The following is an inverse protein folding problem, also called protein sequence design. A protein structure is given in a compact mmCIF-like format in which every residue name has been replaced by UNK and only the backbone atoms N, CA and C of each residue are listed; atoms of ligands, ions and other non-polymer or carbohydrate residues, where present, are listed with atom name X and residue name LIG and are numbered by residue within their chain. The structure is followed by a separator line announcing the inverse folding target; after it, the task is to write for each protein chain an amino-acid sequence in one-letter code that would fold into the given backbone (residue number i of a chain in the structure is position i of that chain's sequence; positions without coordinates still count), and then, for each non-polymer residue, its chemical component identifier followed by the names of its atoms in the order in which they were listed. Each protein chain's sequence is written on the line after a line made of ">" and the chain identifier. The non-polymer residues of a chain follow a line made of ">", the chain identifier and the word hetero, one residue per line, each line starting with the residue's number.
data_IF_354879967039
#
_entry.id   IF_354879967039
#
_cell.length_a   1.000
_cell.length_b   1.000
_cell.length_c   1.000
_cell.angle_alpha   90.00
_cell.angle_beta   90.00
_cell.angle_gamma   90.00
#
_symmetry.space_group_name_H-M   'P 1'
#
loop_
_entity.id
_entity.type
_entity.pdbx_description
1 polymer ?
#
# COMPACT_ATOMS: atom_id res chain seq x y z
N UNK A 1 20.90 -22.80 -0.91
CA UNK A 1 19.52 -22.58 -1.28
C UNK A 1 19.15 -21.43 -0.55
N UNK A 2 19.60 -20.59 -1.78
CA UNK A 2 19.08 -18.99 -1.17
C UNK A 2 17.70 -18.69 -1.31
N UNK A 3 17.07 -18.22 -0.42
CA UNK A 3 15.20 -18.37 0.11
C UNK A 3 15.45 -16.35 -0.83
N UNK A 4 14.25 -16.28 -1.50
CA UNK A 4 14.10 -15.24 -1.97
C UNK A 4 13.23 -14.51 -1.05
N UNK A 5 13.33 -13.40 -0.79
CA UNK A 5 12.23 -12.54 0.63
C UNK A 5 12.04 -11.37 -0.25
N UNK A 6 11.14 -10.62 0.11
CA UNK A 6 10.59 -9.86 -0.03
C UNK A 6 10.22 -8.74 1.04
N UNK A 7 10.49 -7.42 0.73
CA UNK A 7 9.85 -6.57 1.70
C UNK A 7 8.78 -5.84 1.62
N UNK A 8 7.38 -5.96 3.02
CA UNK A 8 6.11 -5.06 2.57
C UNK A 8 6.42 -3.77 2.69
N UNK A 9 7.11 -2.87 2.83
CA UNK A 9 7.75 -1.57 3.05
C UNK A 9 7.87 -1.11 1.48
N UNK A 10 9.35 -1.54 1.44
CA UNK A 10 9.84 -0.95 0.34
C UNK A 10 9.72 -1.29 -1.46
N UNK A 11 9.12 -2.54 -1.14
CA UNK A 11 8.71 -3.69 -2.35
C UNK A 11 9.82 -4.14 -3.02
N UNK A 12 10.89 -4.26 -2.66
CA UNK A 12 12.17 -4.72 -3.09
C UNK A 12 12.30 -5.96 -2.50
N UNK A 13 12.85 -6.87 -3.79
CA UNK A 13 13.37 -8.31 -3.49
C UNK A 13 14.83 -8.47 -2.60
N UNK A 14 15.14 -9.37 -1.78
CA UNK A 14 16.51 -9.25 -1.48
C UNK A 14 16.80 -10.68 -1.39
N UNK A 15 18.25 -11.33 -0.85
CA UNK A 15 18.39 -12.71 -0.73
C UNK A 15 19.50 -12.83 0.37
N UNK A 16 18.66 -13.26 1.70
CA UNK A 16 19.57 -13.11 3.02
C UNK A 16 18.89 -14.17 3.59
N UNK A 17 20.22 -15.10 4.24
CA UNK A 17 19.49 -16.07 5.49
C UNK A 17 18.73 -15.47 6.86
N UNK A 18 18.83 -14.39 7.21
CA UNK A 18 18.41 -13.51 8.25
C UNK A 18 17.69 -12.43 8.10
N UNK A 19 16.09 -12.69 8.20
CA UNK A 19 15.53 -11.52 7.72
C UNK A 19 14.42 -11.02 9.04
N UNK A 20 15.02 -10.18 9.96
CA UNK A 20 14.11 -9.51 10.92
C UNK A 20 14.04 -8.51 10.26
N UNK A 21 15.08 -7.39 9.50
CA UNK A 21 15.34 -5.74 9.00
C UNK A 21 15.39 -6.16 7.71
N UNK A 22 14.69 -5.18 6.62
CA UNK A 22 15.33 -5.10 5.30
C UNK A 22 16.60 -4.64 5.57
N UNK A 23 17.43 -4.98 4.64
CA UNK A 23 18.36 -4.63 4.41
C UNK A 23 18.57 -3.51 3.45
N UNK A 24 17.62 -2.95 2.86
CA UNK A 24 17.40 -2.22 1.70
C UNK A 24 16.85 -0.72 1.78
N UNK A 25 16.44 -0.99 3.22
CA UNK A 25 15.38 0.50 3.89
C UNK A 25 15.06 0.54 5.40
N UNK A 26 15.96 -1.10 6.08
CA UNK A 26 15.66 -0.31 7.59
C UNK A 26 14.19 -1.26 8.28
N UNK A 27 13.64 -1.72 7.24
CA UNK A 27 12.39 -1.65 7.83
C UNK A 27 12.53 -3.29 8.65
N UNK A 28 12.11 -3.08 9.93
CA UNK A 28 11.87 -4.60 10.60
C UNK A 28 10.29 -5.05 10.30
N UNK A 29 10.56 -6.26 9.75
CA UNK A 29 9.64 -6.94 8.85
C UNK A 29 8.46 -7.41 9.79
N UNK A 30 9.04 -7.84 11.07
CA UNK A 30 7.96 -8.77 12.17
C UNK A 30 6.97 -7.82 12.37
N UNK A 31 7.59 -6.54 12.47
CA UNK A 31 6.26 -5.65 12.81
C UNK A 31 5.48 -5.01 11.65
N UNK A 32 5.81 -5.52 10.24
CA UNK A 32 4.76 -5.54 9.44
C UNK A 32 3.08 -6.15 9.80
N UNK A 33 3.98 -7.75 10.70
CA UNK A 33 2.94 -8.74 11.04
C UNK A 33 1.59 -7.91 12.26
N UNK A 34 2.85 -7.24 12.99
CA UNK A 34 1.77 -6.63 14.11
C UNK A 34 0.72 -5.81 13.26
N UNK A 35 0.93 -5.10 12.06
CA UNK A 35 0.26 -4.04 11.75
C UNK A 35 -1.48 -4.31 11.54
N UNK A 36 -2.19 -3.01 11.75
CA UNK A 36 -3.48 -3.16 11.59
C UNK A 36 -3.87 -3.73 9.77
N UNK A 37 -4.64 -4.51 9.83
CA UNK A 37 -4.80 -4.66 8.37
C UNK A 37 -4.66 -3.30 7.28
N UNK A 38 -5.77 -2.51 8.13
CA UNK A 38 -5.68 -1.31 7.32
C UNK A 38 -4.30 -0.53 6.96
N UNK A 39 -3.62 -0.09 7.92
CA UNK A 39 -2.22 0.24 7.64
C UNK A 39 -1.30 -0.73 6.71
N UNK A 40 -1.91 -1.93 6.73
CA UNK A 40 -1.36 -2.77 5.64
C UNK A 40 -1.90 -2.40 3.96
N UNK A 41 -2.86 -2.42 4.15
CA UNK A 41 -3.29 -1.58 3.15
C UNK A 41 -3.00 -0.34 2.55
N UNK A 42 -2.98 0.48 3.78
CA UNK A 42 -2.38 1.93 3.20
C UNK A 42 -0.84 1.61 2.92
N UNK A 43 -0.05 1.20 3.35
CA UNK A 43 1.24 0.94 2.72
C UNK A 43 1.19 0.56 1.26
N UNK A 44 0.27 -0.49 1.04
CA UNK A 44 -0.13 -1.18 -0.72
C UNK A 44 -0.48 -0.33 -1.50
N UNK A 45 -0.84 1.37 -0.88
CA UNK A 45 -0.70 1.83 -2.56
C UNK A 45 0.08 2.46 -3.07
N UNK A 46 1.70 2.43 -2.17
CA UNK A 46 2.60 2.58 -2.55
C UNK A 46 3.51 1.51 -3.62
N UNK A 47 2.70 0.52 -3.44
CA UNK A 47 3.00 -0.86 -4.52
C UNK A 47 3.88 -0.35 -5.88
N UNK A 48 5.11 -1.24 -6.56
CA UNK A 48 5.21 -0.70 -7.59
C UNK A 48 4.37 -1.07 -8.74
N UNK A 49 3.69 -2.05 -8.62
CA UNK A 49 2.84 -2.45 -9.58
C UNK A 49 1.66 -1.20 -9.35
N UNK A 50 0.79 -0.97 -10.62
CA UNK A 50 -0.11 -0.08 -10.93
C UNK A 50 -1.61 -0.88 -10.30
N UNK A 51 -1.55 -2.37 -10.88
CA UNK A 51 -3.03 -3.46 -10.60
C UNK A 51 -2.76 -3.16 -9.02
N UNK A 52 -2.21 -3.51 -8.47
CA UNK A 52 -2.18 -3.70 -6.61
C UNK A 52 -2.79 -2.61 -6.33
N UNK A 53 -1.93 -1.55 -6.67
CA UNK A 53 -2.62 0.15 -5.93
C UNK A 53 -4.25 -0.08 -6.11
N UNK A 54 -4.38 -0.58 -8.03
CA UNK A 54 -6.02 -0.40 -7.89
C UNK A 54 -6.43 -1.20 -6.85
N UNK A 55 -6.20 -2.48 -6.69
CA UNK A 55 -7.24 -3.40 -6.14
C UNK A 55 -7.05 -2.67 -4.15
N UNK A 56 -6.19 -2.10 -4.38
CA UNK A 56 -5.82 -1.77 -2.71
C UNK A 56 -6.82 -0.48 -2.50
N UNK A 57 -7.10 0.34 -3.76
CA UNK A 57 -8.13 1.15 -3.28
C UNK A 57 -9.93 0.71 -3.30
N UNK A 58 -9.87 -0.43 -4.43
CA UNK A 58 -11.01 -0.94 -4.27
C UNK A 58 -11.31 -1.40 -2.80
N UNK A 59 -10.60 -2.09 -2.51
CA UNK A 59 -10.92 -2.81 -0.81
C UNK A 59 -11.21 -1.23 0.21
N UNK A 60 -10.20 -0.71 0.05
CA UNK A 60 -10.11 0.23 0.85
C UNK A 60 -11.94 1.62 0.55
N UNK A 61 -12.73 1.40 -0.52
CA UNK A 61 -13.24 1.82 -0.71
C UNK A 61 -15.06 1.23 -0.22
N UNK A 62 -14.55 -0.50 -0.57
CA UNK A 62 -15.70 -1.67 -0.11
C UNK A 62 -15.53 -1.44 1.80
N UNK A 63 -14.41 -1.47 2.23
CA UNK A 63 -14.35 -1.52 3.66
C UNK A 63 -14.75 0.03 4.26
N UNK A 64 -15.24 1.29 3.29
CA UNK A 64 -15.14 2.19 3.88
C UNK A 64 -14.45 3.43 4.80
N UNK A 65 -12.98 3.42 4.19
CA UNK A 65 -12.02 3.06 5.35
C UNK A 65 -11.50 4.90 5.21
N UNK A 66 -12.34 5.41 6.43
CA UNK A 66 -11.88 7.09 6.31
C UNK A 66 -10.84 7.57 6.37
N UNK A 67 -9.93 6.67 7.40
CA UNK A 67 -8.19 6.76 7.63
C UNK A 67 -7.30 6.56 6.72
N UNK A 68 -7.91 5.70 4.95
CA UNK A 68 -7.44 6.12 3.64
C UNK A 68 -7.53 7.67 3.09
N UNK A 69 -8.53 8.48 3.42
CA UNK A 69 -8.98 9.61 2.28
C UNK A 69 -7.55 10.12 2.20
N UNK A 70 -6.51 10.58 3.00
CA UNK A 70 -5.50 11.72 2.83
C UNK A 70 -4.51 10.83 2.40
N UNK A 71 -4.47 9.74 2.18
CA UNK A 71 -3.42 8.60 1.13
C UNK A 71 -3.87 8.89 -0.07
N UNK A 72 -4.89 8.58 -0.43
CA UNK A 72 -5.53 8.66 -1.32
C UNK A 72 -5.34 10.05 -2.40
N UNK A 73 -5.77 11.20 -1.34
CA UNK A 73 -5.47 12.72 -2.07
C UNK A 73 -3.77 12.91 -2.46
N UNK A 74 -3.23 12.28 -1.44
CA UNK A 74 -1.50 12.00 -1.56
C UNK A 74 -1.36 11.04 -3.24
N UNK A 75 -1.73 9.72 -3.14
CA UNK A 75 -1.82 9.26 -4.63
C UNK A 75 -1.78 10.02 -5.66
N UNK A 76 -3.54 10.50 -5.63
CA UNK A 76 -4.09 11.38 -6.83
C UNK A 76 -3.26 12.51 -7.12
N UNK A 77 -2.36 13.59 -6.24
CA UNK A 77 -1.31 14.17 -6.14
C UNK A 77 0.65 13.53 -7.09
N UNK A 78 0.29 12.70 -6.62
CA UNK A 78 2.00 12.10 -6.89
C UNK A 78 2.07 11.09 -7.95
N UNK A 79 0.53 10.77 -7.97
CA UNK A 79 0.72 9.66 -9.19
C UNK A 79 0.79 10.63 -10.84
N UNK A 80 1.69 9.85 -11.91
CA UNK A 80 1.67 10.18 -13.06
C UNK A 80 0.51 9.61 -13.95
N UNK A 81 -0.07 8.33 -13.65
CA UNK A 81 -1.19 7.55 -14.36
C UNK A 81 -2.24 8.23 -13.99
N UNK A 82 -2.88 8.61 -14.98
CA UNK A 82 -4.29 9.40 -15.25
C UNK A 82 -5.78 8.19 -14.44
N UNK A 83 -5.37 7.12 -14.74
CA UNK A 83 -5.94 5.97 -14.70
C UNK A 83 -6.02 5.92 -12.89
N UNK A 84 -5.34 6.12 -12.77
CA UNK A 84 -4.43 5.99 -10.73
C UNK A 84 -5.38 6.94 -10.36
N UNK A 85 -4.71 8.09 -10.92
CA UNK A 85 -5.66 9.42 -10.41
C UNK A 85 -6.90 9.58 -10.38
N UNK A 86 -7.85 8.65 -11.39
CA UNK A 86 -9.10 9.09 -11.28
C UNK A 86 -9.65 8.17 -10.16
N UNK A 87 -8.90 6.97 -9.81
CA UNK A 87 -9.46 5.76 -9.39
C UNK A 87 -9.44 6.47 -7.80
N UNK A 88 -8.04 7.15 -7.54
CA UNK A 88 -8.21 7.81 -6.19
C UNK A 88 -9.16 8.69 -6.59
N UNK A 89 -9.64 9.52 -7.12
CA UNK A 89 -10.60 10.68 -6.85
C UNK A 89 -11.92 10.11 -6.38
N UNK A 90 -12.13 8.95 -7.07
CA UNK A 90 -13.38 8.30 -7.39
C UNK A 90 -13.58 7.34 -6.24
N UNK A 91 -12.53 7.30 -5.37
CA UNK A 91 -12.39 6.60 -4.05
C UNK A 91 -13.18 7.45 -2.71
N UNK A 92 -12.16 8.54 -2.74
CA UNK A 92 -12.59 9.65 -1.73
C UNK A 92 -13.89 9.89 -2.04
N UNK A 93 -14.19 10.14 -3.03
CA UNK A 93 -15.66 10.69 -3.01
C UNK A 93 -16.65 9.20 -2.73
N UNK A 94 -16.72 8.38 -3.23
CA UNK A 94 -17.65 7.19 -2.29
C UNK A 94 -17.12 6.67 -1.10
N UNK A 95 -16.05 6.44 -0.56
CA UNK A 95 -16.37 6.56 0.92
C UNK A 95 -16.75 8.00 1.46
N UNK A 96 -16.60 8.81 1.20
CA UNK A 96 -17.58 10.25 1.87
C UNK A 96 -18.99 10.20 1.72
N UNK A 97 -19.23 9.81 0.26
CA UNK A 97 -20.75 9.59 -0.07
C UNK A 97 -21.65 8.42 0.74
N UNK A 98 -21.25 7.52 1.51
CA UNK A 98 -21.46 6.70 2.03
C UNK A 98 -21.55 6.65 3.57
N UNK A 99 -21.15 7.43 4.35
CA UNK A 99 -21.20 7.52 6.04
C UNK A 99 -21.10 9.29 6.04
#
# INVERSE_FOLDING_TARGET
>A
MTVRYYCPNCWQDFWEENFEVCPKCGYNIKDFDNKDYVDKLITALQHRAGEVRHWVIMILVQKKVKRAIPYLEKLRKETKDPSLARAAEEAVKKINAQG
#
